data_IF_295931410335
#
_entry.id   IF_295931410335
#
_cell.length_a   1.000
_cell.length_b   1.000
_cell.length_c   1.000
_cell.angle_alpha   90.00
_cell.angle_beta   90.00
_cell.angle_gamma   90.00
#
_symmetry.space_group_name_H-M   'P 1'
#
loop_
_entity.id
_entity.type
_entity.pdbx_description
1 polymer ?
#
# COMPACT_ATOMS: atom_id res chain seq x y z
N UNK A 1 16.21 -11.18 10.25
CA UNK A 1 16.93 -11.58 9.21
C UNK A 1 16.94 -12.87 9.00
N UNK A 2 16.72 -13.66 7.58
CA UNK A 2 16.91 -15.01 7.64
C UNK A 2 17.64 -15.02 7.13
N UNK A 3 18.37 -16.61 6.72
CA UNK A 3 19.25 -17.07 6.15
C UNK A 3 18.23 -17.09 4.67
N UNK A 4 19.55 -16.32 3.64
CA UNK A 4 18.70 -16.30 2.15
C UNK A 4 18.62 -15.47 2.12
N UNK A 5 17.86 -14.31 2.99
CA UNK A 5 17.11 -13.07 2.78
C UNK A 5 18.27 -12.05 2.23
N UNK A 6 17.35 -11.25 1.37
CA UNK A 6 17.93 -9.73 0.57
C UNK A 6 17.82 -8.81 2.29
N UNK A 7 18.36 -7.91 2.64
CA UNK A 7 18.45 -6.86 3.83
C UNK A 7 18.42 -5.48 2.94
N UNK A 8 17.12 -4.88 3.34
CA UNK A 8 16.87 -3.59 2.79
C UNK A 8 16.93 -2.71 4.22
N UNK A 9 18.18 -1.61 4.01
CA UNK A 9 18.45 -0.98 5.22
C UNK A 9 17.63 0.38 5.12
N UNK A 10 16.96 0.59 5.63
CA UNK A 10 16.04 2.17 5.41
C UNK A 10 16.24 3.23 6.92
N UNK A 11 16.53 4.16 6.20
CA UNK A 11 16.71 5.15 6.74
C UNK A 11 15.50 5.67 7.44
N UNK A 12 15.37 5.94 8.29
CA UNK A 12 14.25 6.45 9.28
C UNK A 12 14.82 8.07 10.14
N UNK A 13 13.95 9.14 10.66
CA UNK A 13 13.89 9.99 11.66
C UNK A 13 15.25 9.70 12.31
N UNK A 14 15.32 8.44 13.32
CA UNK A 14 16.19 8.34 14.30
C UNK A 14 17.27 7.69 14.19
N UNK A 15 17.29 6.61 13.14
CA UNK A 15 17.96 5.62 12.66
C UNK A 15 18.47 5.69 11.39
N UNK A 16 19.08 5.14 11.02
CA UNK A 16 19.92 4.40 9.97
C UNK A 16 20.41 2.97 9.80
N UNK A 17 19.42 2.53 9.01
CA UNK A 17 19.37 1.04 8.92
C UNK A 17 20.70 0.12 8.11
N UNK A 18 21.54 1.50 7.85
CA UNK A 18 23.02 1.04 7.22
C UNK A 18 24.04 0.54 7.93
N UNK A 19 23.78 1.22 9.29
CA UNK A 19 24.53 0.34 10.69
C UNK A 19 24.34 -0.44 10.99
N UNK A 20 23.26 -1.18 10.90
CA UNK A 20 23.54 -3.08 10.77
C UNK A 20 23.11 -3.78 9.17
N UNK A 21 24.13 -3.37 8.49
CA UNK A 21 24.38 -4.47 7.21
C UNK A 21 24.96 -5.37 7.76
N UNK A 22 26.10 -5.25 8.44
CA UNK A 22 27.09 -6.16 8.59
C UNK A 22 26.40 -7.39 9.68
N UNK A 23 25.38 -7.02 10.54
CA UNK A 23 25.12 -8.05 11.31
C UNK A 23 23.85 -8.39 10.75
N UNK A 24 22.97 -7.92 9.69
CA UNK A 24 22.39 -8.43 8.42
C UNK A 24 22.82 -9.85 7.89
N UNK A 25 24.15 -9.76 7.48
CA UNK A 25 24.74 -10.55 7.21
C UNK A 25 25.51 -11.71 8.01
N UNK A 26 25.90 -11.59 9.15
CA UNK A 26 25.95 -12.02 10.24
C UNK A 26 24.74 -13.08 10.57
N UNK A 27 23.51 -12.60 10.62
CA UNK A 27 22.14 -13.65 10.64
C UNK A 27 21.95 -14.27 9.38
N UNK A 28 22.96 -14.19 8.31
CA UNK A 28 22.15 -15.09 7.04
C UNK A 28 21.74 -14.27 6.12
N UNK A 29 21.61 -12.71 5.64
CA UNK A 29 21.49 -12.44 4.55
C UNK A 29 22.43 -12.89 3.68
N UNK A 30 21.92 -13.19 2.10
CA UNK A 30 22.84 -13.76 1.41
C UNK A 30 23.29 -12.09 0.48
N UNK A 31 22.56 -11.17 0.67
CA UNK A 31 22.32 -9.70 -0.49
C UNK A 31 21.97 -8.46 0.86
N UNK A 32 22.41 -7.75 0.76
CA UNK A 32 22.41 -6.23 1.08
C UNK A 32 21.82 -4.94 -0.03
N UNK A 33 20.71 -4.36 -0.30
CA UNK A 33 20.55 -2.88 -0.86
C UNK A 33 21.12 -2.16 -0.01
N UNK A 34 21.93 -1.37 -0.55
CA UNK A 34 23.09 0.04 0.15
C UNK A 34 22.63 1.25 -0.80
N UNK A 35 22.41 2.75 -0.06
CA UNK A 35 22.06 3.43 -0.86
C UNK A 35 23.29 3.87 -1.16
N UNK A 36 23.25 5.01 -2.32
CA UNK A 36 24.76 5.40 -2.67
C UNK A 36 25.27 6.44 -2.11
N UNK A 37 24.66 7.06 -0.88
CA UNK A 37 24.98 8.43 -0.23
C UNK A 37 25.75 7.73 0.95
N UNK A 38 25.58 6.33 1.48
CA UNK A 38 26.28 5.56 2.57
C UNK A 38 27.69 4.61 2.34
N UNK A 39 28.64 5.15 3.65
CA UNK A 39 29.74 4.87 3.70
C UNK A 39 30.16 3.16 3.16
N UNK A 40 30.64 3.29 2.04
CA UNK A 40 30.27 1.34 0.79
C UNK A 40 31.82 1.19 1.68
N UNK A 41 32.91 2.04 2.44
CA UNK A 41 34.51 1.38 2.90
C UNK A 41 34.17 -0.01 4.30
N UNK A 42 32.96 0.30 4.56
CA UNK A 42 32.75 -0.26 5.92
C UNK A 42 31.82 -1.81 5.11
N UNK A 43 31.41 -1.90 3.91
CA UNK A 43 30.55 -2.88 3.68
C UNK A 43 30.77 -3.74 2.92
N UNK A 44 30.34 -5.18 3.40
CA UNK A 44 30.77 -6.24 2.52
C UNK A 44 30.43 -6.59 0.88
N UNK A 45 30.87 -6.98 0.66
CA UNK A 45 31.04 -7.47 -1.18
C UNK A 45 29.83 -7.52 -1.74
N UNK A 46 29.01 -8.26 -0.65
CA UNK A 46 27.79 -9.10 -1.65
C UNK A 46 26.67 -8.05 -1.10
N UNK A 47 26.96 -6.41 -1.78
CA UNK A 47 26.04 -4.89 -1.41
C UNK A 47 25.46 -4.83 -3.00
N UNK A 48 24.30 -4.83 -3.03
CA UNK A 48 23.88 -3.85 -4.45
C UNK A 48 23.75 -2.32 -3.92
N UNK A 49 24.69 -1.34 -4.42
CA UNK A 49 24.08 0.34 -4.34
C UNK A 49 22.99 0.66 -5.50
N UNK A 50 22.00 0.97 -4.67
CA UNK A 50 21.04 1.79 -5.25
C UNK A 50 20.80 3.32 -5.33
N UNK A 51 20.32 4.24 -5.76
CA UNK A 51 20.52 5.49 -5.01
C UNK A 51 19.78 6.05 -3.94
N UNK A 52 18.27 5.18 -3.85
CA UNK A 52 17.37 5.00 -2.29
C UNK A 52 16.62 4.08 -2.43
N UNK A 53 17.38 3.22 -0.91
CA UNK A 53 16.93 1.90 -0.89
C UNK A 53 15.13 2.04 -0.46
N UNK A 54 14.30 3.06 0.06
CA UNK A 54 13.04 3.06 0.25
C UNK A 54 12.52 2.83 -1.52
N UNK A 55 13.26 3.25 -2.47
CA UNK A 55 12.47 3.83 -3.67
C UNK A 55 12.65 1.90 -4.24
N UNK A 56 14.17 1.83 -4.04
CA UNK A 56 14.33 0.21 -4.67
C UNK A 56 13.23 -0.74 -4.20
N UNK A 57 13.42 -0.79 -3.02
CA UNK A 57 12.19 -1.20 -2.13
C UNK A 57 10.77 -1.29 -2.85
N UNK A 58 10.46 -0.21 -3.31
CA UNK A 58 8.92 -0.31 -3.52
C UNK A 58 9.11 -0.61 -5.38
N UNK A 59 9.96 -0.39 -5.81
CA UNK A 59 10.41 -0.52 -7.31
C UNK A 59 10.13 -2.44 -7.20
N UNK A 60 10.86 -3.20 -6.15
CA UNK A 60 11.12 -4.61 -6.51
C UNK A 60 10.26 -5.23 -5.91
N UNK A 61 8.84 -4.68 -4.60
CA UNK A 61 7.26 -5.04 -4.63
C UNK A 61 6.49 -4.78 -6.13
N UNK A 62 6.95 -3.54 -6.78
CA UNK A 62 6.03 -3.26 -8.31
C UNK A 62 6.02 -4.29 -9.27
N UNK A 63 7.66 -5.03 -9.51
CA UNK A 63 8.32 -5.95 -10.10
C UNK A 63 7.14 -7.40 -9.51
N UNK A 64 7.41 -7.24 -8.43
CA UNK A 64 6.61 -8.89 -7.63
C UNK A 64 5.49 -9.08 -7.70
N UNK A 65 4.51 -7.51 -8.16
CA UNK A 65 3.04 -7.72 -8.10
C UNK A 65 2.90 -7.75 -9.98
N UNK A 66 3.92 -7.37 -10.97
CA UNK A 66 3.67 -7.24 -12.03
C UNK A 66 3.71 -9.09 -12.55
N UNK A 67 4.12 -9.76 -11.63
CA UNK A 67 4.17 -11.53 -12.27
C UNK A 67 2.90 -11.87 -11.87
N UNK A 68 1.85 -11.73 -11.10
CA UNK A 68 0.88 -11.94 -11.18
C UNK A 68 -0.91 -11.43 -11.72
N UNK A 69 -1.42 -11.77 -12.32
CA UNK A 69 -2.66 -11.77 -12.54
C UNK A 69 -3.78 -11.54 -11.73
N UNK A 70 -3.35 -11.98 -9.78
CA UNK A 70 -4.65 -12.00 -9.26
C UNK A 70 -4.92 -10.96 -8.79
N UNK A 71 -6.48 -10.74 -8.60
CA UNK A 71 -7.32 -9.67 -7.65
C UNK A 71 -6.47 -8.75 -6.63
N UNK A 72 -6.14 -7.42 -6.73
CA UNK A 72 -5.68 -6.82 -5.54
C UNK A 72 -6.13 -5.85 -5.14
N UNK A 73 -6.79 -5.93 -3.61
CA UNK A 73 -7.88 -5.09 -3.12
C UNK A 73 -6.83 -4.00 -2.30
N UNK A 74 -7.37 -2.76 -3.10
CA UNK A 74 -6.51 -1.53 -2.02
C UNK A 74 -7.76 -0.70 -1.28
N UNK A 75 -7.19 -0.66 -0.38
CA UNK A 75 -8.11 0.05 0.63
C UNK A 75 -7.93 1.35 1.62
N UNK A 76 -8.35 2.45 1.64
CA UNK A 76 -7.79 3.66 1.92
C UNK A 76 -9.22 4.14 2.83
N UNK A 77 -9.18 5.29 3.27
CA UNK A 77 -9.51 5.68 4.40
C UNK A 77 -9.55 6.97 5.37
N UNK A 78 -10.32 7.59 5.94
CA UNK A 78 -9.75 7.99 7.18
C UNK A 78 -9.99 7.07 8.24
N UNK A 79 -11.15 6.37 8.84
CA UNK A 79 -10.97 4.96 9.55
C UNK A 79 -11.84 3.81 8.57
N UNK A 80 -11.65 2.87 9.57
CA UNK A 80 -12.00 1.51 9.33
C UNK A 80 -11.38 0.76 8.03
N UNK A 81 -9.81 1.23 7.69
CA UNK A 81 -9.22 0.37 6.84
C UNK A 81 -8.95 -1.08 7.44
N UNK A 82 -8.49 -0.75 8.53
CA UNK A 82 -7.74 -2.36 9.28
C UNK A 82 -8.89 -3.03 9.23
N UNK A 83 -9.86 -2.83 9.62
CA UNK A 83 -11.43 -3.50 10.15
C UNK A 83 -11.88 -4.12 8.67
N UNK A 84 -12.06 -3.82 7.83
CA UNK A 84 -12.16 -3.92 5.67
C UNK A 84 -11.43 -4.86 5.64
N UNK A 85 -9.88 -4.44 5.82
CA UNK A 85 -8.73 -5.60 5.44
C UNK A 85 -8.87 -7.13 6.09
N UNK A 86 -9.26 -6.92 7.49
CA UNK A 86 -9.46 -8.23 8.36
C UNK A 86 -10.54 -8.71 7.97
N UNK A 87 -11.91 -7.89 7.89
CA UNK A 87 -13.14 -8.48 6.90
C UNK A 87 -13.12 -9.66 5.56
N UNK A 88 -11.83 -8.76 4.68
CA UNK A 88 -11.77 -9.28 3.29
C UNK A 88 -10.72 -10.83 3.65
N UNK A 89 -9.77 -10.57 4.85
CA UNK A 89 -9.15 -11.74 5.03
C UNK A 89 -10.44 -13.00 5.31
N UNK A 90 -11.14 -13.01 5.77
CA UNK A 90 -11.70 -13.99 6.21
C UNK A 90 -13.05 -13.83 5.23
N UNK A 91 -13.46 -13.12 4.26
CA UNK A 91 -14.04 -13.45 3.20
C UNK A 91 -13.67 -14.37 2.12
N UNK A 92 -12.03 -13.95 2.07
CA UNK A 92 -11.34 -14.02 0.53
C UNK A 92 -10.87 -16.15 1.27
N UNK A 93 -10.96 -16.12 2.21
CA UNK A 93 -10.10 -16.95 2.94
C UNK A 93 -8.98 -17.49 2.66
N UNK A 94 -7.98 -18.93 2.21
CA UNK A 94 -6.94 -19.28 2.19
C UNK A 94 -6.64 -18.86 1.04
N UNK A 95 -4.95 -18.50 0.73
CA UNK A 95 -3.84 -18.49 -0.75
C UNK A 95 -4.38 -16.70 -0.45
N UNK A 96 -5.03 -15.44 0.51
CA UNK A 96 -5.01 -14.09 0.43
C UNK A 96 -3.41 -13.94 1.25
N UNK A 97 -2.95 -12.52 0.54
CA UNK A 97 -1.93 -12.06 1.04
C UNK A 97 -2.66 -11.21 1.97
N UNK A 98 -2.56 -10.49 3.36
CA UNK A 98 -2.75 -9.50 3.76
C UNK A 98 -1.58 -8.67 4.58
N UNK A 99 -1.84 -7.03 3.82
CA UNK A 99 -1.31 -6.20 4.97
C UNK A 99 -1.20 -6.93 6.56
N UNK A 100 0.29 -6.91 6.75
CA UNK A 100 0.23 -7.28 8.66
C UNK A 100 0.18 -5.93 9.30
N UNK A 101 -1.04 -6.10 10.30
CA UNK A 101 -0.82 -4.68 11.23
C UNK A 101 -1.30 -3.47 10.75
N UNK A 102 -0.87 -2.69 10.69
CA UNK A 102 -1.16 -1.23 10.04
C UNK A 102 -0.19 -0.81 9.21
N UNK A 103 0.68 -2.30 8.29
CA UNK A 103 1.73 -1.66 7.48
C UNK A 103 0.70 -1.33 6.03
N UNK A 104 0.93 -0.20 6.26
CA UNK A 104 -0.26 0.86 4.76
C UNK A 104 0.82 1.80 4.15
N UNK A 105 2.25 1.86 4.12
CA UNK A 105 2.99 3.65 3.92
C UNK A 105 4.00 2.58 3.06
N UNK A 106 5.33 3.71 2.40
CA UNK A 106 5.88 3.37 1.34
C UNK A 106 6.75 1.94 2.10
N UNK A 107 7.17 1.73 3.03
CA UNK A 107 7.19 0.39 3.42
C UNK A 107 6.89 -0.84 4.24
N UNK A 108 5.76 -0.23 4.38
CA UNK A 108 4.34 -2.01 4.88
C UNK A 108 3.80 -2.43 3.65
N UNK A 109 3.44 -1.29 2.35
CA UNK A 109 3.12 -2.10 1.01
C UNK A 109 3.74 -3.01 0.51
N UNK A 110 5.21 -2.44 0.15
CA UNK A 110 6.03 -3.04 -0.67
C UNK A 110 6.43 -4.31 0.53
N UNK A 111 6.65 -4.55 1.99
CA UNK A 111 6.57 -6.33 2.30
C UNK A 111 5.34 -6.59 1.95
N UNK A 112 4.32 -6.14 1.97
CA UNK A 112 3.18 -7.17 1.61
C UNK A 112 2.81 -7.51 0.39
N UNK A 113 3.20 -6.91 -0.65
CA UNK A 113 3.50 -7.45 -2.16
C UNK A 113 4.42 -8.76 -1.96
N UNK A 114 5.44 -8.93 -1.86
CA UNK A 114 6.84 -8.98 -1.68
C UNK A 114 6.56 -10.34 -0.91
N UNK A 115 5.40 -10.70 -0.02
CA UNK A 115 4.69 -12.13 0.35
C UNK A 115 4.27 -12.72 -1.09
N UNK A 116 3.64 -12.63 -2.08
CA UNK A 116 3.00 -12.93 -3.03
C UNK A 116 3.86 -13.93 -3.79
N UNK A 117 3.76 -15.17 -4.02
CA UNK A 117 3.60 -16.43 -4.63
C UNK A 117 2.89 -17.27 -4.84
N UNK A 118 3.07 -18.37 -5.59
CA UNK A 118 2.52 -18.99 -6.74
C UNK A 118 0.75 -19.54 -5.93
N UNK A 119 0.83 -19.36 -4.76
CA UNK A 119 0.00 -19.74 -4.08
C UNK A 119 -1.08 -19.00 -3.44
N UNK A 120 -0.96 -17.36 -3.88
CA UNK A 120 -1.66 -16.33 -3.90
C UNK A 120 -2.84 -15.99 -4.75
N UNK A 121 -4.32 -15.84 -4.12
CA UNK A 121 -5.18 -16.14 -5.03
C UNK A 121 -5.98 -14.85 -5.01
N UNK A 122 -5.39 -13.66 -4.16
CA UNK A 122 -5.61 -12.45 -4.11
C UNK A 122 -4.67 -12.01 -3.11
N UNK A 123 -4.71 -10.46 -3.02
CA UNK A 123 -4.16 -9.59 -2.27
C UNK A 123 -4.69 -8.44 -1.58
N UNK A 124 -4.76 -7.98 -0.25
CA UNK A 124 -5.43 -6.79 0.26
C UNK A 124 -4.36 -6.13 0.89
N UNK A 125 -4.22 -4.82 0.46
CA UNK A 125 -2.96 -4.16 0.69
C UNK A 125 -4.10 -2.72 1.49
N UNK A 126 -3.49 -2.35 2.75
CA UNK A 126 -3.89 -1.26 2.99
C UNK A 126 -3.43 0.17 2.73
N UNK A 127 -3.92 0.87 2.45
CA UNK A 127 -2.84 1.81 1.47
C UNK A 127 -3.23 3.83 2.41
N UNK A 128 -2.35 3.98 3.34
CA UNK A 128 -2.66 4.90 4.30
C UNK A 128 -1.40 6.37 3.49
N UNK A 129 -1.59 7.24 4.54
CA UNK A 129 -0.98 8.30 4.02
C UNK A 129 -1.02 9.47 5.30
N UNK A 130 0.16 10.31 5.30
CA UNK A 130 0.78 11.05 6.00
C UNK A 130 0.69 12.38 5.00
N UNK A 131 0.45 12.70 4.05
CA UNK A 131 1.19 13.77 3.10
C UNK A 131 1.01 13.45 1.50
N UNK A 132 0.76 14.75 1.13
CA UNK A 132 0.29 14.90 -0.33
C UNK A 132 1.11 13.65 -1.79
N UNK A 133 0.34 13.01 -2.35
CA UNK A 133 0.90 12.13 -3.20
C UNK A 133 1.26 10.52 -2.70
N UNK A 134 1.25 10.64 -1.45
CA UNK A 134 1.48 9.02 -1.21
C UNK A 134 1.19 8.16 -1.21
N UNK A 135 -1.05 8.29 -1.37
CA UNK A 135 -1.60 7.42 -1.63
C UNK A 135 -1.61 7.09 -3.16
N UNK A 136 -1.01 8.08 -4.19
CA UNK A 136 -0.66 7.94 -5.53
C UNK A 136 0.23 7.30 -5.58
N UNK A 137 1.50 7.01 -5.15
CA UNK A 137 2.86 6.99 -5.50
C UNK A 137 2.59 4.81 -4.94
N UNK A 138 1.86 4.75 -3.66
CA UNK A 138 1.30 3.39 -3.41
C UNK A 138 0.41 2.54 -3.92
N UNK A 139 -0.55 3.70 -4.70
CA UNK A 139 -1.22 2.94 -5.98
C UNK A 139 -0.24 2.07 -6.79
N UNK A 140 0.87 3.10 -7.53
CA UNK A 140 1.46 3.02 -8.81
C UNK A 140 2.47 1.58 -8.14
N UNK A 141 2.90 1.03 -6.85
CA UNK A 141 3.17 0.09 -6.47
C UNK A 141 2.51 -1.37 -6.45
N UNK A 142 1.22 -0.76 -5.73
CA UNK A 142 0.13 -2.28 -5.99
C UNK A 142 -0.42 -2.58 -6.82
N UNK A 143 -0.73 -1.45 -7.50
CA UNK A 143 -1.75 -2.01 -9.12
C UNK A 143 -2.54 -2.61 -8.98
N UNK A 144 -3.71 -1.79 -7.74
CA UNK A 144 -5.09 -2.29 -7.36
C UNK A 144 -6.01 -2.66 -8.71
N UNK A 145 -6.78 -4.05 -8.71
CA UNK A 145 -7.72 -4.25 -9.82
C UNK A 145 -9.47 -3.69 -8.79
N UNK A 146 -9.04 -3.90 -7.66
CA UNK A 146 -10.41 -3.42 -6.81
C UNK A 146 -9.83 -2.16 -5.97
N UNK A 147 -10.41 -0.82 -5.37
CA UNK A 147 -10.14 0.13 -4.99
C UNK A 147 -11.46 0.46 -3.66
N UNK A 148 -11.32 0.60 -2.56
CA UNK A 148 -12.09 0.59 -1.40
C UNK A 148 -11.99 1.63 -0.60
N UNK A 149 -12.72 2.99 -0.42
CA UNK A 149 -12.77 3.88 -0.07
C UNK A 149 -14.01 3.79 1.12
N UNK A 150 -13.70 3.79 2.57
CA UNK A 150 -14.27 3.53 3.26
C UNK A 150 -14.88 5.06 4.05
N UNK A 151 -14.12 5.78 4.23
CA UNK A 151 -14.17 7.39 4.29
C UNK A 151 -13.65 8.61 4.66
N UNK A 152 -14.29 9.74 4.25
CA UNK A 152 -13.37 10.81 4.30
C UNK A 152 -13.50 11.67 5.97
N UNK A 153 -12.61 12.20 6.77
CA UNK A 153 -12.68 12.39 7.76
C UNK A 153 -11.98 13.44 7.87
N UNK A 154 -11.88 14.41 8.98
CA UNK A 154 -10.67 15.47 8.82
C UNK A 154 -9.76 14.65 10.24
N UNK A 155 -8.69 14.16 9.11
CA UNK A 155 -7.57 13.14 9.47
C UNK A 155 -6.13 13.53 8.90
N UNK A 156 -5.14 13.80 9.24
CA UNK A 156 -3.54 13.94 8.76
C UNK A 156 -3.92 15.35 8.46
N UNK A 157 -4.49 16.60 9.21
CA UNK A 157 -4.97 17.86 8.56
C UNK A 157 -3.47 18.81 8.53
N UNK A 158 -2.56 18.02 9.34
CA UNK A 158 -1.45 18.87 9.44
C UNK A 158 -0.70 18.58 8.04
N UNK A 159 -0.36 17.23 7.14
CA UNK A 159 0.07 16.85 6.16
C UNK A 159 -0.64 17.44 5.17
N UNK A 160 -2.24 17.42 4.75
CA UNK A 160 -3.05 17.18 3.94
C UNK A 160 -3.76 18.90 3.79
N UNK A 161 -3.94 19.83 4.90
CA UNK A 161 -4.29 20.86 5.02
C UNK A 161 -5.64 20.82 5.22
N UNK A 162 -6.58 20.56 4.90
CA UNK A 162 -8.04 20.33 4.98
C UNK A 162 -8.66 19.02 4.48
N UNK A 163 -9.85 18.72 5.38
CA UNK A 163 -10.48 18.06 4.43
C UNK A 163 -10.93 17.47 3.03
N UNK A 164 -10.70 18.64 2.34
CA UNK A 164 -11.03 18.86 0.70
C UNK A 164 -9.30 18.22 0.27
N UNK A 165 -8.36 18.12 0.69
CA UNK A 165 -6.67 17.99 1.27
C UNK A 165 -6.95 16.30 1.40
N UNK A 166 -7.82 15.99 2.29
CA UNK A 166 -7.88 14.51 2.26
C UNK A 166 -8.54 13.33 1.69
N UNK A 167 -9.80 14.25 1.32
CA UNK A 167 -10.50 13.79 -0.07
C UNK A 167 -9.84 13.32 -1.48
N UNK A 168 -8.89 14.44 -1.71
CA UNK A 168 -7.54 14.58 -2.85
C UNK A 168 -6.83 13.57 -2.31
N UNK A 169 -6.32 13.07 -1.72
CA UNK A 169 -5.04 12.45 -1.31
C UNK A 169 -6.25 11.23 -1.17
N UNK A 170 -7.31 11.11 -0.81
CA UNK A 170 -7.45 9.38 -0.42
C UNK A 170 -8.20 8.85 -1.88
N UNK A 171 -8.72 9.97 -2.95
CA UNK A 171 -9.42 9.41 -4.22
C UNK A 171 -8.46 9.18 -5.16
N UNK A 172 -6.91 9.85 -4.90
CA UNK A 172 -5.75 9.05 -5.76
C UNK A 172 -5.53 7.44 -6.01
N UNK A 173 -6.53 6.65 -4.88
CA UNK A 173 -6.99 5.22 -4.66
C UNK A 173 -7.26 5.00 -6.47
N UNK A 174 -8.38 5.42 -6.22
CA UNK A 174 -9.59 5.38 -7.31
C UNK A 174 -9.10 5.76 -8.22
N UNK A 175 -8.95 6.86 -8.82
CA UNK A 175 -8.68 7.68 -9.65
C UNK A 175 -6.55 6.66 -10.50
N UNK A 176 -6.29 5.82 -9.93
CA UNK A 176 -5.53 5.05 -9.86
C UNK A 176 -5.79 3.40 -10.61
N UNK A 177 -6.95 3.56 -10.32
CA UNK A 177 -7.55 1.96 -10.86
C UNK A 177 -6.81 2.21 -12.51
N UNK A 178 -7.10 0.70 -12.78
CA UNK A 178 -7.46 0.45 -14.42
C UNK A 178 -8.86 1.03 -14.58
N UNK A 179 -8.89 1.19 -15.78
CA UNK A 179 -10.15 1.02 -16.34
C UNK A 179 -11.37 0.19 -16.32
N UNK A 180 -10.82 -0.71 -16.52
CA UNK A 180 -11.45 -2.61 -16.08
C UNK A 180 -11.54 -2.42 -14.58
N UNK A 181 -10.95 -1.72 -13.85
CA UNK A 181 -11.09 -1.76 -12.10
C UNK A 181 -12.43 -1.80 -11.53
N UNK A 182 -12.55 -2.19 -10.26
CA UNK A 182 -13.68 -1.40 -9.24
C UNK A 182 -13.45 -0.63 -8.12
N UNK A 183 -14.36 0.25 -8.43
CA UNK A 183 -14.39 1.05 -7.22
C UNK A 183 -15.70 0.70 -6.08
N UNK A 184 -15.50 0.88 -5.03
CA UNK A 184 -16.19 0.26 -4.07
C UNK A 184 -16.15 1.81 -2.74
N UNK A 185 -17.54 2.25 -2.89
CA UNK A 185 -17.19 3.87 -2.21
C UNK A 185 -18.32 3.41 -0.88
N UNK A 186 -18.03 4.53 0.30
CA UNK A 186 -19.21 4.27 1.38
C UNK A 186 -20.06 5.56 0.74
N UNK A 187 -21.33 5.38 0.28
CA UNK A 187 -22.55 6.38 -0.03
C UNK A 187 -22.92 7.21 1.12
N UNK A 188 -22.54 6.62 2.64
CA UNK A 188 -23.24 7.54 3.75
C UNK A 188 -22.39 8.66 3.96
N UNK A 189 -20.83 8.80 3.35
CA UNK A 189 -20.11 9.50 3.28
C UNK A 189 -20.03 10.83 2.45
N UNK A 190 -20.49 12.13 2.62
CA UNK A 190 -20.81 13.31 1.60
C UNK A 190 -19.48 13.29 0.29
N UNK A 191 -18.34 13.54 1.36
CA UNK A 191 -16.97 13.52 0.07
C UNK A 191 -16.54 12.47 -0.69
N UNK A 192 -17.43 11.19 0.01
CA UNK A 192 -16.27 10.28 -0.89
C UNK A 192 -18.08 10.09 -2.03
N UNK A 193 -19.62 10.68 -1.70
CA UNK A 193 -20.15 10.96 -2.78
C UNK A 193 -19.88 11.70 -3.90
N UNK A 194 -19.06 12.90 -3.04
CA UNK A 194 -18.15 13.91 -4.46
C UNK A 194 -17.66 13.29 -5.29
N UNK A 195 -16.84 12.45 -4.69
CA UNK A 195 -15.45 11.80 -5.64
C UNK A 195 -16.12 10.95 -6.41
N UNK A 196 -17.71 10.36 -6.24
CA UNK A 196 -18.44 9.57 -7.58
C UNK A 196 -18.48 10.42 -8.60
N UNK A 197 -18.62 11.62 -8.49
CA UNK A 197 -19.10 12.96 -9.75
C UNK A 197 -17.75 12.92 -10.52
N UNK A 198 -16.80 12.41 -9.82
CA UNK A 198 -15.47 12.61 -10.98
C UNK A 198 -14.75 11.18 -11.49
N UNK A 199 -15.00 9.99 -11.04
CA UNK A 199 -14.68 8.85 -11.30
C UNK A 199 -15.34 8.20 -12.84
N UNK A 200 -14.40 8.17 -13.80
CA UNK A 200 -14.47 7.63 -14.63
C UNK A 200 -13.77 6.28 -15.31
N UNK A 201 -14.66 5.23 -14.37
CA UNK A 201 -14.49 3.84 -14.41
C UNK A 201 -15.28 2.97 -14.44
N UNK A 202 -15.40 2.01 -15.28
CA UNK A 202 -16.36 0.65 -15.94
C UNK A 202 -16.99 0.52 -14.92
N UNK A 203 -16.49 -0.43 -13.42
CA UNK A 203 -17.32 -0.79 -12.27
C UNK A 203 -17.42 0.21 -11.02
N UNK A 204 -18.32 0.64 -10.44
CA UNK A 204 -18.61 1.77 -9.20
C UNK A 204 -20.00 0.67 -8.80
N UNK A 205 -19.25 0.39 -7.46
CA UNK A 205 -20.20 -0.09 -6.31
C UNK A 205 -20.17 0.71 -4.99
N UNK A 206 -21.50 1.41 -4.97
CA UNK A 206 -21.61 1.96 -3.68
C UNK A 206 -22.23 0.81 -2.36
N UNK A 207 -22.06 1.52 -1.15
CA UNK A 207 -22.17 0.77 0.06
C UNK A 207 -22.53 1.80 1.11
N UNK A 208 -23.75 1.54 1.72
CA UNK A 208 -24.43 2.48 2.56
C UNK A 208 -25.78 2.20 3.20
N UNK A 209 -26.34 3.32 4.07
CA UNK A 209 -27.55 3.26 4.16
C UNK A 209 -28.37 4.42 3.29
N UNK A 210 -27.79 5.10 2.14
CA UNK A 210 -27.89 5.58 1.29
C UNK A 210 -29.18 4.87 0.39
N UNK A 211 -30.04 5.14 -0.13
CA UNK A 211 -31.17 4.95 -0.74
C UNK A 211 -30.80 4.29 -2.07
N UNK A 212 -30.13 5.27 -3.15
CA UNK A 212 -29.37 4.51 -4.13
C UNK A 212 -28.50 3.43 -4.27
N UNK A 213 -27.68 3.65 -2.81
CA UNK A 213 -26.67 2.66 -2.70
C UNK A 213 -27.28 1.26 -3.56
N UNK A 214 -25.95 1.63 -4.31
CA UNK A 214 -25.70 -0.62 -4.92
C UNK A 214 -26.03 -1.52 -4.13
N UNK A 215 -25.55 -1.81 -2.45
CA UNK A 215 -25.45 -2.18 -1.66
C UNK A 215 -26.07 -1.77 -0.35
N UNK A 216 -27.11 -1.54 -0.33
CA UNK A 216 -28.04 -0.86 0.92
C UNK A 216 -27.94 -2.22 2.47
N UNK A 217 -27.92 -1.43 3.07
CA UNK A 217 -27.44 -2.00 4.68
C UNK A 217 -28.54 -1.20 5.56
N UNK A 218 -29.72 -1.76 6.52
CA UNK A 218 -30.12 -1.09 7.70
C UNK A 218 -29.30 -1.83 8.73
#
# INVERSE_FOLDING_TARGET
VAPGALFVPIRGKRFDGHMFVEQAFLHGASFSLVSRDADLSRMPRNVIVVRDTKRALGDLARWQRSRFDVPVIGVTGSCGKTTVKEMLRQVLGDGVVVSHASFNNDIGVPLTLLRMDRTTRAAVVEIGTSGPGEIAYLTNIARPTVGVLTTIEEAHLEGLGSVRGVMREKSALLHGLPQDGAAIVNADNYYCREILETLDHGTTITYGTWEDATVFGM
#
